data_IF_545321992581
#
_entry.id   IF_545321992581
#
_cell.length_a   1.000
_cell.length_b   1.000
_cell.length_c   1.000
_cell.angle_alpha   90.00
_cell.angle_beta   90.00
_cell.angle_gamma   90.00
#
_symmetry.space_group_name_H-M   'P 1'
#
loop_
_entity.id
_entity.type
_entity.pdbx_description
1 polymer ?
#
# COMPACT_ATOMS: atom_id res chain seq x y z
N UNK A 1 -14.18 -41.69 16.04
CA UNK A 1 -12.95 -41.99 14.90
C UNK A 1 -11.71 -40.94 15.29
N UNK A 2 -10.53 -41.79 16.26
CA UNK A 2 -9.29 -40.41 16.10
C UNK A 2 -8.68 -40.02 14.51
N UNK A 3 -9.08 -38.31 14.39
CA UNK A 3 -8.01 -38.28 12.81
C UNK A 3 -7.02 -38.22 12.96
N UNK A 4 -6.40 -39.26 12.58
CA UNK A 4 -4.79 -39.40 12.60
C UNK A 4 -4.43 -38.56 11.40
N UNK A 5 -3.32 -37.34 11.29
CA UNK A 5 -3.53 -36.30 10.23
C UNK A 5 -2.30 -37.00 9.30
N UNK A 6 -1.84 -37.93 9.62
CA UNK A 6 -0.60 -38.70 8.92
C UNK A 6 -1.50 -39.98 7.63
N UNK A 7 -2.69 -39.82 8.12
CA UNK A 7 -3.38 -40.72 7.04
C UNK A 7 -3.84 -39.90 5.52
N UNK A 8 -3.73 -38.11 6.23
CA UNK A 8 -4.25 -37.51 4.94
C UNK A 8 -3.11 -37.13 3.94
N UNK A 9 -2.19 -36.85 4.69
CA UNK A 9 -0.51 -36.36 4.30
C UNK A 9 0.76 -37.41 4.59
N UNK A 10 1.15 -38.76 4.07
CA UNK A 10 2.08 -38.76 4.11
C UNK A 10 3.55 -38.58 4.78
N UNK A 11 3.81 -37.12 4.68
CA UNK A 11 5.11 -36.52 5.08
C UNK A 11 4.20 -35.87 6.07
N UNK A 12 3.40 -35.60 6.88
CA UNK A 12 2.93 -34.62 8.02
C UNK A 12 2.74 -35.47 9.68
N UNK A 13 4.11 -34.55 10.17
CA UNK A 13 4.45 -35.05 11.51
C UNK A 13 3.96 -34.61 12.38
N UNK A 14 3.98 -34.38 13.49
CA UNK A 14 3.32 -33.57 14.63
C UNK A 14 4.40 -31.85 15.02
N UNK A 15 5.65 -32.26 14.26
CA UNK A 15 6.07 -31.13 14.22
C UNK A 15 5.98 -30.19 13.40
N UNK A 16 5.17 -30.74 11.82
CA UNK A 16 4.93 -29.32 10.77
C UNK A 16 3.88 -28.83 10.96
N UNK A 17 4.10 -27.64 10.02
CA UNK A 17 2.76 -26.74 10.26
C UNK A 17 2.46 -26.79 8.68
N UNK A 18 1.21 -26.48 8.44
CA UNK A 18 0.67 -25.89 7.00
C UNK A 18 0.68 -24.27 7.83
N UNK A 19 1.30 -23.75 6.34
CA UNK A 19 0.81 -22.12 5.97
C UNK A 19 1.17 -21.58 4.50
N UNK A 20 -0.10 -21.05 4.50
CA UNK A 20 -0.14 -20.17 3.04
C UNK A 20 0.18 -18.86 2.63
N UNK A 21 1.22 -18.92 1.65
CA UNK A 21 1.66 -17.86 1.62
C UNK A 21 1.48 -17.10 0.25
N UNK A 22 0.81 -16.27 0.89
CA UNK A 22 0.14 -15.27 -0.24
C UNK A 22 1.28 -14.39 -1.49
N UNK A 23 0.35 -14.27 -2.84
CA UNK A 23 1.50 -13.35 -3.46
C UNK A 23 0.41 -12.89 -4.14
N UNK A 24 0.88 -11.52 -4.16
CA UNK A 24 0.16 -9.90 -3.82
C UNK A 24 0.20 -9.94 -6.12
N UNK A 25 -0.62 -9.64 -6.71
CA UNK A 25 -0.41 -9.50 -7.98
C UNK A 25 0.29 -7.29 -8.26
N UNK A 26 0.49 -7.63 -9.23
CA UNK A 26 0.65 -6.21 -9.29
C UNK A 26 -0.94 -5.05 -9.86
N UNK A 27 -0.85 -3.94 -9.43
CA UNK A 27 -2.21 -3.07 -9.68
C UNK A 27 -1.94 -2.58 -11.38
N UNK A 28 -3.07 -2.56 -11.88
CA UNK A 28 -2.83 -2.43 -13.65
C UNK A 28 -2.08 -0.76 -13.61
N UNK A 29 -1.72 -0.23 -14.58
CA UNK A 29 -1.33 0.81 -14.73
C UNK A 29 -2.44 2.24 -14.84
N UNK A 30 -2.65 3.28 -14.59
CA UNK A 30 -3.84 4.29 -15.00
C UNK A 30 -2.59 5.44 -15.80
N UNK A 31 -3.21 5.15 -17.68
CA UNK A 31 -2.58 5.80 -18.69
C UNK A 31 -3.43 7.03 -19.37
N UNK A 32 -2.33 8.02 -19.97
CA UNK A 32 -3.04 9.36 -20.59
C UNK A 32 -3.75 8.28 -21.76
N UNK A 33 -4.22 9.00 -22.79
CA UNK A 33 -4.27 8.31 -24.20
C UNK A 33 -3.22 8.20 -24.99
N UNK A 34 -1.83 8.84 -24.16
CA UNK A 34 -0.45 8.83 -25.81
C UNK A 34 0.38 7.82 -24.58
N UNK A 35 -0.05 7.11 -23.45
CA UNK A 35 0.94 6.04 -23.12
C UNK A 35 1.66 6.55 -21.99
N UNK A 36 1.11 7.99 -21.50
CA UNK A 36 2.26 8.48 -20.41
C UNK A 36 1.40 7.31 -18.78
N UNK A 37 2.14 7.20 -18.11
CA UNK A 37 1.77 6.90 -16.79
C UNK A 37 1.08 8.00 -15.50
N UNK A 38 -0.32 7.87 -15.30
CA UNK A 38 -1.11 8.51 -14.39
C UNK A 38 -0.90 7.62 -13.06
N UNK A 39 -0.82 6.34 -12.46
CA UNK A 39 -0.90 5.75 -11.28
C UNK A 39 -0.08 4.68 -11.69
N UNK A 40 0.84 4.06 -11.06
CA UNK A 40 1.84 2.82 -11.21
C UNK A 40 2.05 2.21 -9.62
N UNK A 41 2.27 1.15 -9.51
CA UNK A 41 2.94 0.47 -8.10
C UNK A 41 4.86 1.29 -8.40
N UNK A 42 4.82 1.66 -6.95
CA UNK A 42 6.14 1.98 -6.92
C UNK A 42 6.38 1.99 -5.86
N UNK A 43 8.20 2.85 -5.91
CA UNK A 43 8.75 2.50 -4.10
C UNK A 43 7.76 3.50 -3.23
N UNK A 44 7.56 3.48 -1.90
CA UNK A 44 7.40 4.27 -0.96
C UNK A 44 8.07 4.06 0.33
N UNK A 45 7.92 4.87 1.40
CA UNK A 45 8.75 5.00 2.22
C UNK A 45 7.73 4.87 3.57
N UNK A 46 8.23 4.08 4.05
CA UNK A 46 7.27 4.13 5.50
C UNK A 46 8.16 4.47 6.71
N UNK A 47 7.95 5.71 7.51
CA UNK A 47 8.48 6.33 8.36
C UNK A 47 7.83 5.60 9.07
N UNK A 48 8.69 4.77 10.16
CA UNK A 48 7.88 4.05 11.62
C UNK A 48 9.17 4.41 12.85
N UNK A 49 8.50 3.78 14.04
CA UNK A 49 9.23 3.68 15.68
C UNK A 49 8.91 2.41 15.71
N UNK A 50 10.64 2.16 16.54
CA UNK A 50 10.69 1.19 17.27
C UNK A 50 10.44 1.12 18.85
N UNK A 51 9.71 1.09 19.48
CA UNK A 51 9.27 1.11 20.49
C UNK A 51 9.98 1.30 21.64
N UNK A 52 10.82 0.09 21.87
CA UNK A 52 12.19 -0.18 23.21
C UNK A 52 13.34 0.61 23.09
N UNK A 53 13.42 1.47 21.20
CA UNK A 53 14.18 2.53 21.37
C UNK A 53 14.43 4.06 21.52
N UNK A 54 13.12 4.06 21.68
CA UNK A 54 12.78 5.89 21.99
C UNK A 54 13.05 6.07 23.58
N UNK A 55 13.27 7.13 23.80
CA UNK A 55 13.73 7.58 24.98
C UNK A 55 12.87 8.50 25.65
N UNK A 56 11.25 8.17 25.34
CA UNK A 56 10.05 8.85 25.79
C UNK A 56 9.75 9.77 24.99
N UNK A 57 8.50 10.92 25.79
CA UNK A 57 7.64 11.75 25.18
C UNK A 57 8.53 12.97 24.12
N UNK A 58 9.77 13.29 24.77
CA UNK A 58 10.51 14.20 23.89
C UNK A 58 10.86 13.57 22.56
N UNK A 59 10.61 12.57 22.30
CA UNK A 59 11.31 11.57 21.17
C UNK A 59 9.95 12.22 20.22
N UNK A 60 8.74 12.00 21.24
CA UNK A 60 7.18 11.72 20.52
C UNK A 60 6.75 13.63 19.39
N UNK A 61 7.63 14.58 20.47
CA UNK A 61 7.15 15.64 19.79
C UNK A 61 8.29 16.34 18.70
N UNK A 62 9.42 15.84 19.24
CA UNK A 62 10.52 15.80 17.55
C UNK A 62 9.85 14.72 16.35
N UNK A 63 9.59 14.22 16.56
CA UNK A 63 9.15 12.86 15.58
C UNK A 63 7.73 13.73 14.76
N UNK A 64 6.87 13.96 15.70
CA UNK A 64 5.77 14.72 15.12
C UNK A 64 5.80 16.32 14.33
N UNK A 65 6.83 17.31 14.58
CA UNK A 65 7.41 18.04 13.66
C UNK A 65 7.78 17.75 12.71
N UNK A 66 9.08 16.77 12.73
CA UNK A 66 9.56 16.45 11.33
C UNK A 66 8.07 15.69 10.45
N UNK A 67 7.13 14.78 11.15
CA UNK A 67 6.45 14.38 9.97
C UNK A 67 5.04 15.11 10.08
N UNK A 68 4.79 16.52 10.37
CA UNK A 68 4.14 17.31 10.55
C UNK A 68 2.49 16.33 10.91
N UNK A 69 2.96 15.91 12.25
CA UNK A 69 1.67 14.89 12.83
C UNK A 69 1.54 15.19 14.09
N UNK A 70 0.22 14.20 14.74
CA UNK A 70 0.00 15.29 15.76
C UNK A 70 0.66 13.94 16.70
N UNK A 71 1.07 14.48 18.32
CA UNK A 71 2.41 13.75 19.19
C UNK A 71 1.18 12.76 19.60
N UNK A 72 -0.59 13.56 19.84
CA UNK A 72 -1.22 12.39 20.16
C UNK A 72 -1.43 10.68 19.32
N UNK A 73 -1.25 11.07 17.90
CA UNK A 73 -1.72 10.19 17.02
C UNK A 73 -0.54 9.08 16.87
N UNK A 74 0.82 9.65 17.20
CA UNK A 74 2.11 8.80 17.72
C UNK A 74 1.38 7.85 18.67
N UNK A 75 1.42 8.65 20.00
CA UNK A 75 0.80 7.85 21.05
C UNK A 75 0.02 6.91 20.96
N UNK A 76 -1.63 7.17 20.24
CA UNK A 76 -2.31 6.12 20.09
C UNK A 76 -1.61 4.74 19.13
N UNK A 77 -1.38 5.25 18.33
CA UNK A 77 -0.29 4.11 17.39
C UNK A 77 0.08 3.14 18.29
N UNK A 78 1.15 3.88 19.63
CA UNK A 78 2.43 3.18 20.00
C UNK A 78 1.78 2.44 21.40
N UNK A 79 0.61 2.93 21.70
CA UNK A 79 -0.22 2.54 22.76
C UNK A 79 -0.53 1.15 22.45
N UNK A 80 -0.59 0.47 21.25
CA UNK A 80 -1.70 -0.40 20.74
C UNK A 80 -1.34 -1.91 21.61
N UNK A 81 -1.76 -2.54 22.33
CA UNK A 81 -1.58 -3.85 22.99
C UNK A 81 -0.77 -5.06 22.49
N UNK A 82 -1.13 -5.42 20.80
CA UNK A 82 0.01 -5.85 19.96
C UNK A 82 1.59 -5.74 20.13
N UNK A 83 2.04 -4.15 20.31
CA UNK A 83 3.18 -3.99 19.77
C UNK A 83 4.27 -4.29 21.25
N UNK A 84 5.43 -4.60 20.63
CA UNK A 84 6.25 -5.07 21.65
C UNK A 84 7.46 -4.05 21.37
N UNK A 85 8.25 -4.48 22.22
CA UNK A 85 9.72 -3.23 22.20
C UNK A 85 10.53 -3.43 20.75
N UNK A 86 10.12 -4.43 20.18
CA UNK A 86 11.07 -4.70 19.04
C UNK A 86 10.20 -4.47 17.77
N UNK A 87 8.91 -3.95 17.75
CA UNK A 87 7.88 -3.81 16.88
C UNK A 87 8.36 -2.63 15.58
N UNK A 88 8.41 -2.95 14.52
CA UNK A 88 8.21 -1.01 14.23
C UNK A 88 6.80 -0.93 13.54
N UNK A 89 6.43 0.31 14.00
CA UNK A 89 5.24 1.08 14.41
C UNK A 89 5.43 1.44 13.28
N UNK A 90 4.40 1.62 11.77
CA UNK A 90 4.68 2.53 11.11
C UNK A 90 3.84 3.84 11.09
N UNK A 91 4.30 5.02 11.13
CA UNK A 91 4.00 6.50 11.27
C UNK A 91 3.08 7.37 10.12
N UNK A 92 4.32 7.23 9.67
CA UNK A 92 3.63 7.88 7.97
C UNK A 92 4.18 7.22 6.43
N UNK A 93 3.58 7.24 5.63
CA UNK A 93 4.25 6.93 4.83
C UNK A 93 4.98 7.77 3.40
N UNK A 94 6.18 8.46 3.29
CA UNK A 94 6.48 9.15 2.33
C UNK A 94 6.91 8.81 1.19
N UNK A 95 6.96 10.04 0.23
CA UNK A 95 7.96 10.07 -1.21
C UNK A 95 9.29 9.52 -1.06
N UNK A 96 9.58 9.42 -2.06
CA UNK A 96 11.22 9.21 -1.86
C UNK A 96 12.21 11.06 -1.82
N UNK A 97 11.23 12.00 -2.18
CA UNK A 97 11.58 13.28 -1.91
C UNK A 97 11.73 13.88 -0.63
N UNK A 98 10.72 13.38 -0.13
CA UNK A 98 10.16 14.10 1.23
C UNK A 98 11.17 12.90 2.53
N UNK A 99 11.55 11.39 1.80
CA UNK A 99 12.67 10.78 2.49
C UNK A 99 13.58 11.40 2.80
N UNK A 100 14.37 11.99 1.39
CA UNK A 100 15.64 12.69 1.80
C UNK A 100 15.82 14.23 2.49
N UNK A 101 14.88 14.64 2.30
CA UNK A 101 14.42 15.64 2.87
C UNK A 101 14.99 15.60 4.54
N UNK A 102 14.08 14.63 5.30
CA UNK A 102 13.82 13.59 6.58
C UNK A 102 14.87 13.65 6.87
N UNK A 103 15.78 12.77 5.97
CA UNK A 103 16.94 12.20 6.50
C UNK A 103 18.16 13.46 6.73
N UNK A 104 18.00 14.87 5.71
CA UNK A 104 19.23 15.29 5.86
C UNK A 104 18.60 16.31 7.07
N UNK A 105 16.90 16.45 7.46
CA UNK A 105 17.26 17.04 8.43
C UNK A 105 17.49 16.66 9.79
N UNK A 106 17.82 15.22 9.63
CA UNK A 106 18.66 14.54 10.87
C UNK A 106 17.24 14.24 11.83
N UNK A 107 16.43 13.50 11.24
CA UNK A 107 15.06 12.30 12.11
C UNK A 107 15.95 11.11 12.18
N UNK A 108 16.81 10.41 11.66
CA UNK A 108 17.69 9.56 12.00
C UNK A 108 18.01 9.27 12.41
N UNK A 109 19.15 10.73 13.65
CA UNK A 109 19.38 10.68 14.81
C UNK A 109 18.35 10.32 16.05
N UNK A 110 17.01 10.80 15.94
CA UNK A 110 16.49 9.73 17.13
C UNK A 110 16.50 8.61 16.90
N UNK A 111 16.91 7.94 18.46
CA UNK A 111 17.34 6.76 18.32
C UNK A 111 15.57 6.11 18.40
N UNK A 112 15.24 4.67 17.25
CA UNK A 112 13.88 3.74 17.52
C UNK A 112 13.03 4.56 15.74
N UNK A 113 13.77 5.40 15.40
CA UNK A 113 12.94 6.09 14.11
C UNK A 113 13.82 5.29 13.16
N UNK A 114 12.62 4.77 12.18
CA UNK A 114 13.49 3.96 11.19
C UNK A 114 12.49 4.00 9.67
N UNK A 115 13.01 3.93 8.40
CA UNK A 115 12.82 4.45 7.26
C UNK A 115 12.46 2.64 6.34
N UNK A 116 11.38 2.22 6.18
CA UNK A 116 11.51 0.77 5.51
C UNK A 116 10.67 1.33 4.00
N UNK A 117 11.14 0.61 3.15
CA UNK A 117 10.67 0.56 1.42
C UNK A 117 9.69 0.16 2.22
N UNK A 118 8.46 0.41 1.28
CA UNK A 118 7.41 -0.71 0.88
C UNK A 118 6.76 -0.27 0.04
N UNK A 119 6.16 -0.95 -1.23
CA UNK A 119 5.43 -0.97 -2.03
C UNK A 119 4.21 -0.39 -1.86
N UNK A 120 3.86 0.97 -2.87
CA UNK A 120 2.91 1.66 -2.64
C UNK A 120 2.21 2.32 -4.02
N UNK A 121 1.48 3.11 -4.23
CA UNK A 121 0.69 3.47 -5.35
C UNK A 121 1.66 4.50 -5.65
N UNK A 122 1.96 5.15 -6.96
CA UNK A 122 2.45 6.64 -6.52
C UNK A 122 2.07 7.03 -8.29
N UNK A 123 1.60 8.41 -7.91
CA UNK A 123 0.75 9.19 -8.76
C UNK A 123 1.96 10.29 -9.38
N UNK A 124 2.44 10.46 -10.64
CA UNK A 124 3.59 11.44 -10.82
C UNK A 124 3.21 12.72 -11.07
N UNK A 125 1.77 12.98 -11.20
CA UNK A 125 0.87 13.93 -11.82
C UNK A 125 -0.32 14.47 -10.50
N UNK A 126 0.00 14.14 -9.47
CA UNK A 126 -0.97 13.75 -8.13
C UNK A 126 -1.81 15.13 -8.23
N UNK A 127 -1.26 16.26 -7.41
CA UNK A 127 -2.06 17.64 -8.15
C UNK A 127 -3.00 18.23 -9.48
N UNK A 128 -2.45 17.33 -10.64
CA UNK A 128 -2.97 18.09 -11.53
C UNK A 128 -4.50 17.13 -11.74
N UNK A 129 -4.20 15.30 -11.13
CA UNK A 129 -5.15 14.77 -11.90
C UNK A 129 -6.04 14.17 -10.93
N UNK A 130 -5.62 14.35 -9.75
CA UNK A 130 -5.99 13.95 -8.35
C UNK A 130 -7.83 13.51 -7.99
N UNK A 131 -8.13 14.56 -8.64
CA UNK A 131 -9.84 14.69 -8.84
C UNK A 131 -10.31 13.80 -9.89
N UNK A 132 -9.61 13.38 -10.92
CA UNK A 132 -9.83 12.15 -11.97
C UNK A 132 -9.82 10.72 -11.38
N UNK A 133 -8.36 10.60 -11.30
CA UNK A 133 -7.82 9.44 -10.38
C UNK A 133 -8.14 8.51 -9.93
N UNK A 134 -8.23 9.85 -8.34
CA UNK A 134 -8.59 9.70 -7.44
C UNK A 134 -7.52 8.49 -6.25
N UNK A 135 -7.57 8.13 -5.27
CA UNK A 135 -6.57 7.30 -4.63
C UNK A 135 -6.52 5.89 -3.97
N UNK A 136 -5.88 4.82 -3.53
CA UNK A 136 -6.69 4.11 -2.97
C UNK A 136 -5.68 4.58 -1.57
N UNK A 137 -6.19 3.01 -0.44
CA UNK A 137 -5.73 3.47 1.07
C UNK A 137 -6.34 1.87 1.18
N UNK A 138 -5.39 1.44 2.14
CA UNK A 138 -5.61 -0.18 2.61
C UNK A 138 -6.55 -0.18 2.98
N UNK A 139 -6.96 -1.52 3.05
CA UNK A 139 -8.55 -2.08 3.47
C UNK A 139 -9.00 -1.54 4.85
N UNK A 140 -9.85 -1.66 5.43
CA UNK A 140 -10.10 -1.46 6.87
C UNK A 140 -10.95 -2.72 7.12
N UNK A 141 -11.48 -2.85 8.80
CA UNK A 141 -12.38 -3.64 8.76
C UNK A 141 -13.52 -4.18 8.59
N UNK A 142 -13.89 -2.77 7.76
CA UNK A 142 -15.68 -2.84 6.88
C UNK A 142 -15.47 -3.07 5.70
N UNK A 143 -14.15 -2.94 5.02
CA UNK A 143 -13.57 -3.10 3.81
C UNK A 143 -13.81 -4.79 3.12
N UNK A 144 -12.61 -5.54 4.84
CA UNK A 144 -13.12 -7.14 4.62
C UNK A 144 -14.10 -7.33 5.17
N UNK A 145 -15.31 -6.95 5.98
CA UNK A 145 -16.61 -8.01 5.81
C UNK A 145 -18.00 -7.25 4.51
N UNK A 146 -17.33 -6.82 3.79
CA UNK A 146 -18.26 -5.90 2.50
C UNK A 146 -17.61 -6.70 1.47
N UNK A 147 -16.34 -7.01 1.61
CA UNK A 147 -15.29 -7.93 0.58
C UNK A 147 -14.95 -8.83 0.56
N UNK A 148 -15.67 -9.98 1.93
CA UNK A 148 -15.32 -10.82 2.23
C UNK A 148 -15.09 -11.84 1.08
N UNK A 149 -15.72 -12.05 -0.07
CA UNK A 149 -15.75 -13.15 -1.04
C UNK A 149 -14.66 -12.80 -2.33
N UNK A 150 -13.60 -11.51 -2.02
CA UNK A 150 -13.41 -10.97 -2.79
C UNK A 150 -11.91 -11.39 -3.17
N UNK A 151 -11.18 -11.81 -1.91
CA UNK A 151 -10.12 -12.58 -1.78
C UNK A 151 -8.96 -10.67 -0.76
N UNK A 152 -9.69 -9.53 -0.56
CA UNK A 152 -9.28 -8.90 -0.06
C UNK A 152 -8.22 -9.50 1.68
N UNK A 153 -7.24 -8.96 1.50
CA UNK A 153 -6.50 -8.96 2.90
C UNK A 153 -6.16 -8.27 3.87
N UNK A 154 -5.88 -7.96 5.38
CA UNK A 154 -5.28 -6.92 5.75
C UNK A 154 -4.25 -5.60 4.95
N UNK A 155 -3.43 -6.82 4.36
CA UNK A 155 -2.47 -6.00 3.73
C UNK A 155 -2.88 -5.28 2.33
N UNK A 156 -3.99 -5.63 2.01
CA UNK A 156 -4.73 -4.96 0.43
C UNK A 156 -4.66 -3.69 0.31
N UNK A 157 -5.32 -3.27 -0.98
CA UNK A 157 -5.18 -1.67 -1.03
C UNK A 157 -6.14 -1.68 -1.75
N UNK A 158 -7.08 -0.39 -1.48
CA UNK A 158 -8.59 -0.60 -2.33
C UNK A 158 -8.60 0.83 -2.90
N UNK A 159 -9.33 1.18 -3.88
CA UNK A 159 -9.47 2.65 -4.60
C UNK A 159 -10.68 2.61 -3.77
N UNK A 160 -10.54 3.83 -3.51
CA UNK A 160 -11.89 4.99 -2.74
C UNK A 160 -12.22 6.11 -3.48
N UNK A 161 -11.88 6.82 -4.44
CA UNK A 161 -12.13 7.70 -5.32
C UNK A 161 -11.52 8.00 -6.74
N UNK A 162 -12.75 8.13 -7.88
CA UNK A 162 -12.09 8.11 -9.05
C UNK A 162 -12.10 7.05 -9.59
N UNK A 163 -11.10 6.98 -11.01
CA UNK A 163 -10.48 5.57 -11.71
C UNK A 163 -10.09 4.89 -10.68
N UNK A 164 -9.53 4.82 -9.12
CA UNK A 164 -9.27 4.13 -9.08
C UNK A 164 -10.39 3.15 -8.17
N UNK A 165 -11.52 4.31 -7.77
CA UNK A 165 -12.50 3.17 -7.25
C UNK A 165 -13.45 2.56 -8.54
N UNK A 166 -13.40 3.32 -9.44
CA UNK A 166 -14.72 2.29 -10.27
C UNK A 166 -14.17 1.59 -11.08
N UNK A 167 -12.72 1.54 -11.65
CA UNK A 167 -12.33 -0.04 -12.18
C UNK A 167 -11.41 -0.28 -10.84
N UNK A 168 -11.71 0.14 -10.03
CA UNK A 168 -11.10 -1.35 -8.48
C UNK A 168 -10.64 -3.14 -9.32
N UNK A 169 -12.11 -3.02 -9.68
CA UNK A 169 -12.16 -4.85 -10.01
C UNK A 169 -10.81 -4.89 -11.02
N UNK A 170 -10.90 -4.30 -12.54
CA UNK A 170 -10.10 -4.39 -13.20
C UNK A 170 -8.49 -3.79 -12.91
N UNK A 171 -8.55 -3.18 -11.82
CA UNK A 171 -6.79 -2.28 -11.80
C UNK A 171 -6.11 -3.72 -10.93
N UNK A 172 -7.28 -4.39 -9.40
CA UNK A 172 -6.40 -5.14 -8.35
C UNK A 172 -5.34 -5.86 -8.66
N UNK A 173 -6.12 -6.76 -9.94
CA UNK A 173 -5.61 -8.46 -9.99
C UNK A 173 -6.68 -9.59 -9.07
N UNK A 174 -6.12 -9.88 -9.24
CA UNK A 174 -6.30 -11.76 -8.48
C UNK A 174 -4.85 -12.10 -7.89
N UNK A 175 -5.38 -12.41 -6.51
CA UNK A 175 -4.48 -12.36 -5.58
C UNK A 175 -3.77 -14.00 -5.73
N UNK A 176 -2.74 -14.74 -5.97
CA UNK A 176 -2.61 -15.68 -5.75
C UNK A 176 -1.62 -16.36 -4.34
N UNK A 177 -1.37 -17.56 -4.44
CA UNK A 177 -0.55 -18.17 -3.31
C UNK A 177 -0.26 -19.74 -3.54
N UNK A 178 -0.20 -20.23 -2.24
CA UNK A 178 0.49 -21.37 -1.82
C UNK A 178 -0.09 -21.67 -0.67
N UNK A 179 -0.17 -22.83 -0.57
CA UNK A 179 -0.57 -24.11 0.41
C UNK A 179 0.58 -24.74 1.08
N UNK A 180 1.18 -25.00 1.99
CA UNK A 180 2.63 -25.67 1.84
C UNK A 180 2.99 -26.13 3.15
N UNK A 181 3.12 -27.20 3.44
CA UNK A 181 3.63 -28.25 4.54
C UNK A 181 5.40 -27.36 4.77
N UNK A 182 5.01 -26.67 6.38
CA UNK A 182 7.01 -26.36 6.31
C UNK A 182 7.59 -26.83 7.68
N UNK A 183 8.87 -27.31 7.83
CA UNK A 183 9.07 -28.05 9.17
C UNK A 183 9.58 -26.67 10.31
N UNK A 184 10.05 -26.85 11.53
CA UNK A 184 9.69 -25.95 12.79
C UNK A 184 10.80 -25.44 12.10
N UNK A 185 12.06 -24.94 11.01
CA UNK A 185 12.89 -23.65 10.77
C UNK A 185 11.74 -23.44 9.67
N UNK A 186 10.76 -23.52 9.60
CA UNK A 186 9.82 -22.84 8.58
C UNK A 186 10.86 -23.11 6.94
N UNK A 187 11.37 -24.44 6.92
CA UNK A 187 11.58 -24.84 5.36
C UNK A 187 10.55 -25.69 4.43
N UNK A 188 10.17 -25.37 3.79
CA UNK A 188 9.20 -25.94 2.78
C UNK A 188 9.21 -27.09 2.75
N UNK A 189 8.62 -27.99 2.79
CA UNK A 189 8.64 -29.98 3.39
C UNK A 189 7.76 -29.79 1.49
N UNK A 190 6.35 -29.54 1.46
CA UNK A 190 5.95 -29.89 0.65
C UNK A 190 4.91 -28.83 0.08
N UNK A 191 4.47 -28.28 -1.37
CA UNK A 191 3.82 -27.28 -2.00
C UNK A 191 1.86 -28.33 -2.07
N UNK A 192 1.59 -27.94 -1.09
CA UNK A 192 -0.27 -28.58 -1.28
C UNK A 192 -1.03 -28.22 -2.55
N UNK A 193 -0.79 -27.21 -2.44
CA UNK A 193 -2.14 -26.52 -3.97
C UNK A 193 -0.87 -25.60 -3.61
N UNK A 194 -1.42 -24.94 -5.30
CA UNK A 194 -0.91 -23.45 -5.82
C UNK A 194 -1.61 -22.72 -6.34
N UNK A 195 -1.93 -21.36 -6.44
CA UNK A 195 -2.99 -20.53 -7.91
C UNK A 195 -1.96 -19.02 -7.64
N UNK A 196 -1.77 -19.29 -9.03
CA UNK A 196 -0.91 -18.05 -9.53
C UNK A 196 -1.98 -17.03 -9.61
N UNK A 197 -0.89 -15.93 -9.11
CA UNK A 197 -0.79 -14.07 -8.97
C UNK A 197 -1.58 -14.25 -10.61
N UNK A 198 -2.82 -13.09 -10.97
CA UNK A 198 -2.74 -12.77 -11.99
C UNK A 198 -2.99 -10.85 -11.92
N UNK A 199 -1.83 -10.09 -12.70
CA UNK A 199 -1.90 -9.15 -12.34
C UNK A 199 -3.01 -8.15 -12.89
N UNK A 200 -2.98 -7.22 -12.42
CA UNK A 200 -4.51 -6.19 -12.89
C UNK A 200 -4.20 -5.76 -14.13
N UNK A 201 -5.28 -5.32 -14.78
CA UNK A 201 -4.99 -4.80 -16.35
C UNK A 201 -4.90 -3.60 -16.02
N UNK A 202 -4.07 -2.81 -17.24
CA UNK A 202 -3.64 -1.29 -17.27
C UNK A 202 -5.39 -0.31 -17.98
N UNK A 203 -5.59 0.83 -17.22
CA UNK A 203 -6.86 1.44 -18.10
C UNK A 203 -5.96 2.63 -18.82
N UNK A 204 -6.52 2.89 -20.02
CA UNK A 204 -5.98 3.63 -20.90
C UNK A 204 -7.06 4.81 -20.77
N UNK A 205 -7.06 6.08 -20.38
CA UNK A 205 -8.03 7.30 -20.46
C UNK A 205 -7.91 7.87 -21.69
N UNK A 206 -8.54 8.67 -21.92
CA UNK A 206 -9.11 9.72 -23.05
C UNK A 206 -8.05 11.39 -23.02
N UNK A 207 -7.72 11.29 -21.17
CA UNK A 207 -7.15 12.36 -20.84
C UNK A 207 -5.43 12.84 -21.75
N UNK A 208 -5.59 13.67 -22.10
CA UNK A 208 -4.02 14.08 -22.02
C UNK A 208 -3.33 14.83 -21.25
N UNK A 209 -2.11 14.23 -20.43
CA UNK A 209 -2.07 15.22 -19.66
C UNK A 209 -0.97 16.39 -19.79
N UNK A 210 -0.16 16.52 -20.81
CA UNK A 210 0.12 17.81 -21.22
C UNK A 210 -0.83 18.87 -21.27
N UNK A 211 -1.76 18.55 -22.12
CA UNK A 211 -3.07 19.50 -22.41
C UNK A 211 -3.40 19.66 -20.93
N UNK A 212 -3.56 18.77 -19.82
CA UNK A 212 -4.29 18.95 -18.34
C UNK A 212 -3.09 19.72 -17.59
N UNK A 213 -2.04 19.88 -18.00
CA UNK A 213 -0.89 20.32 -17.36
C UNK A 213 -1.08 21.88 -17.79
N UNK A 214 -1.19 22.33 -18.76
CA UNK A 214 -1.13 23.49 -19.33
C UNK A 214 -2.14 24.43 -18.94
N UNK A 215 -3.42 23.26 -18.87
CA UNK A 215 -4.80 24.21 -18.29
C UNK A 215 -4.81 24.21 -16.90
N UNK A 216 -4.34 23.49 -16.30
CA UNK A 216 -3.60 23.42 -14.70
C UNK A 216 -2.79 24.54 -14.06
N UNK A 217 -1.89 24.90 -14.93
CA UNK A 217 -0.48 26.05 -14.91
C UNK A 217 -1.40 27.53 -15.02
N UNK A 218 -2.33 27.43 -15.28
CA UNK A 218 -3.31 28.81 -16.44
C UNK A 218 -3.86 29.67 -15.03
N UNK A 219 -4.70 28.32 -14.98
CA UNK A 219 -6.02 28.27 -13.37
C UNK A 219 -5.73 27.92 -11.96
N UNK A 220 -4.53 27.76 -12.03
CA UNK A 220 -4.12 27.10 -10.14
C UNK A 220 -4.36 28.30 -9.50
N UNK A 221 -4.23 29.49 -10.05
CA UNK A 221 -4.69 30.74 -8.93
C UNK A 221 -6.45 31.06 -9.17
N UNK A 222 -7.11 30.73 -9.82
CA UNK A 222 -8.23 30.96 -10.25
C UNK A 222 -9.22 30.12 -10.00
N UNK A 223 -10.31 30.10 -9.34
CA UNK A 223 -11.87 29.17 -9.32
C UNK A 223 -12.29 28.97 -10.79
N UNK A 224 -11.87 28.44 -11.80
CA UNK A 224 -12.09 28.57 -13.43
C UNK A 224 -12.48 27.14 -13.96
N UNK A 225 -13.61 27.36 -14.72
CA UNK A 225 -13.20 26.13 -15.52
C UNK A 225 -13.46 26.62 -17.00
N UNK A 226 -12.65 25.21 -18.04
CA UNK A 226 -12.79 25.58 -19.35
C UNK A 226 -13.56 24.23 -20.02
N UNK A 227 -13.77 24.90 -21.01
CA UNK A 227 -14.47 23.77 -22.01
C UNK A 227 -13.77 23.81 -23.10
N UNK A 228 -13.34 22.99 -23.94
CA UNK A 228 -13.09 23.03 -25.48
C UNK A 228 -13.62 21.74 -26.42
N UNK A 229 -14.44 22.99 -27.09
CA UNK A 229 -15.22 21.89 -28.16
C UNK A 229 -14.71 21.42 -29.54
N UNK A 230 -15.07 20.93 -30.29
CA UNK A 230 -14.92 20.75 -31.58
C UNK A 230 -16.16 20.84 -31.81
N UNK A 231 -15.90 22.37 -32.96
CA UNK A 231 -17.90 22.32 -34.07
C UNK A 231 -17.73 21.46 -35.45
N UNK A 232 -17.11 20.48 -35.48
CA UNK A 232 -16.65 19.85 -36.56
C UNK A 232 -17.58 18.16 -36.11
N UNK A 233 -18.03 18.14 -35.29
CA UNK A 233 -18.03 16.45 -34.67
C UNK A 233 -19.01 16.95 -33.19
#
# INVERSE_FOLDING_TARGET
IKFNKQLIFDEFSDKNKVKVITTQPYRGYILDRNGKVLAEDGKGYSVGLVKGKLNGENDYAQIAKYLETDVETIQKKMSASWIKDDSFVPIKNVSEQVKNQLIQQGILNIKGVKINTISTRVYPYDKITSHIIGYVQNVNSEDLKKHKSEGYTSSSVIGRSGIEATYEKQLRGEVGGKIVIVDENNNIIKTVAQKEAKDGKDIRLTIDINLQQSLYNEYQNDKSASVALNPKT
#
